data_IF_631314132940
#
_entry.id   IF_631314132940
#
_cell.length_a   1.000
_cell.length_b   1.000
_cell.length_c   1.000
_cell.angle_alpha   90.00
_cell.angle_beta   90.00
_cell.angle_gamma   90.00
#
_symmetry.space_group_name_H-M   'P 1'
#
loop_
_entity.id
_entity.type
_entity.pdbx_description
1 polymer ?
#
# COMPACT_ATOMS: atom_id res chain seq x y z
N UNK A 1 -14.84 -2.12 -30.39
CA UNK A 1 -14.14 -0.56 -29.55
C UNK A 1 -16.05 0.08 -29.30
N UNK A 2 -16.97 0.75 -30.17
CA UNK A 2 -17.87 1.27 -29.64
C UNK A 2 -18.85 0.69 -29.16
N UNK A 3 -19.11 -0.82 -28.86
CA UNK A 3 -19.73 -1.23 -27.67
C UNK A 3 -19.00 -1.24 -26.75
N UNK A 4 -18.07 -1.39 -25.89
CA UNK A 4 -17.31 -1.15 -24.77
C UNK A 4 -17.44 -0.28 -24.10
N UNK A 5 -16.87 1.19 -25.02
CA UNK A 5 -17.68 2.22 -24.92
C UNK A 5 -18.93 2.80 -24.26
N UNK A 6 -19.82 2.30 -25.06
CA UNK A 6 -21.04 2.40 -24.66
C UNK A 6 -21.19 1.72 -23.41
N UNK A 7 -21.09 0.32 -22.96
CA UNK A 7 -21.25 -0.37 -21.95
C UNK A 7 -20.65 0.38 -20.66
N UNK A 8 -19.17 1.08 -21.09
CA UNK A 8 -18.59 1.73 -19.61
C UNK A 8 -19.31 2.87 -19.54
N UNK A 9 -20.03 3.79 -20.76
CA UNK A 9 -20.97 4.67 -20.14
C UNK A 9 -22.30 4.54 -19.58
N UNK A 10 -22.91 3.27 -19.78
CA UNK A 10 -24.01 3.05 -19.16
C UNK A 10 -23.53 2.67 -17.75
N UNK A 11 -22.43 2.22 -17.55
CA UNK A 11 -22.20 1.80 -16.25
C UNK A 11 -21.68 2.09 -15.25
N UNK A 12 -21.90 3.48 -15.57
CA UNK A 12 -21.62 4.87 -14.92
C UNK A 12 -22.90 4.80 -13.94
N UNK A 13 -24.15 4.59 -14.09
CA UNK A 13 -25.40 4.58 -13.23
C UNK A 13 -25.04 3.33 -12.63
N UNK A 14 -25.50 3.08 -11.08
CA UNK A 14 -25.30 2.11 -10.26
C UNK A 14 -26.68 1.40 -10.73
N UNK A 15 -27.92 1.90 -11.08
CA UNK A 15 -28.92 0.70 -11.89
C UNK A 15 -28.58 0.03 -12.19
N UNK A 16 -28.24 0.74 -13.42
CA UNK A 16 -27.71 -0.54 -14.84
C UNK A 16 -26.45 -1.22 -14.38
N UNK A 17 -25.71 -1.13 -13.06
CA UNK A 17 -24.68 -2.32 -12.59
C UNK A 17 -25.02 -3.19 -11.84
N UNK A 18 -26.49 -2.85 -11.50
CA UNK A 18 -27.77 -3.46 -10.97
C UNK A 18 -28.28 -4.46 -11.70
N UNK A 19 -28.94 -4.22 -12.51
CA UNK A 19 -29.34 -4.72 -13.81
C UNK A 19 -27.96 -5.61 -14.74
N UNK A 20 -27.35 -5.18 -14.98
CA UNK A 20 -26.18 -6.44 -14.81
C UNK A 20 -25.69 -7.42 -14.23
N UNK A 21 -25.70 -7.44 -12.93
CA UNK A 21 -25.80 -8.49 -11.84
C UNK A 21 -27.00 -9.58 -11.89
N UNK A 22 -28.22 -8.92 -12.83
CA UNK A 22 -29.45 -10.23 -12.93
C UNK A 22 -29.43 -10.77 -14.57
N UNK A 23 -28.17 -9.85 -14.96
CA UNK A 23 -28.43 -10.64 -16.69
C UNK A 23 -28.23 -12.14 -16.22
N UNK A 24 -27.74 -12.68 -17.50
CA UNK A 24 -27.18 -13.75 -18.07
C UNK A 24 -25.63 -12.80 -18.76
N UNK A 25 -25.47 -11.76 -18.74
CA UNK A 25 -24.05 -11.28 -19.20
C UNK A 25 -22.48 -11.27 -18.56
N UNK A 26 -22.91 -12.15 -17.69
CA UNK A 26 -21.48 -12.13 -16.85
C UNK A 26 -20.52 -13.04 -17.35
N UNK A 27 -21.85 -14.33 -18.06
CA UNK A 27 -21.03 -15.72 -18.96
C UNK A 27 -20.25 -15.14 -20.16
N UNK A 28 -21.11 -14.01 -20.70
CA UNK A 28 -20.50 -13.35 -22.02
C UNK A 28 -19.40 -12.50 -21.85
N UNK A 29 -19.42 -11.43 -20.62
CA UNK A 29 -17.89 -10.99 -20.19
C UNK A 29 -17.08 -11.86 -20.21
N UNK A 30 -16.89 -12.43 -18.90
CA UNK A 30 -16.04 -14.05 -18.85
C UNK A 30 -15.61 -15.13 -20.40
N UNK A 31 -16.50 -14.98 -21.47
CA UNK A 31 -15.53 -15.52 -22.97
C UNK A 31 -15.28 -14.51 -23.28
N UNK A 32 -15.69 -13.42 -23.02
CA UNK A 32 -14.93 -12.44 -23.82
C UNK A 32 -13.43 -12.10 -23.14
N UNK A 33 -13.35 -11.97 -22.13
CA UNK A 33 -12.00 -12.15 -21.23
C UNK A 33 -11.00 -13.13 -21.56
N UNK A 34 -11.62 -14.13 -21.51
CA UNK A 34 -10.62 -15.68 -22.47
C UNK A 34 -10.23 -15.40 -23.52
N UNK A 35 -10.93 -14.73 -24.30
CA UNK A 35 -10.76 -14.06 -25.84
C UNK A 35 -9.33 -13.96 -25.91
N UNK A 36 -8.49 -14.56 -26.78
CA UNK A 36 -6.83 -14.11 -26.73
C UNK A 36 -6.85 -13.14 -27.85
N UNK A 37 -8.10 -13.13 -28.83
CA UNK A 37 -7.97 -11.72 -29.69
C UNK A 37 -7.84 -10.39 -29.06
N UNK A 38 -8.39 -10.52 -27.40
CA UNK A 38 -8.71 -9.51 -26.79
C UNK A 38 -6.71 -8.58 -26.20
N UNK A 39 -6.01 -9.66 -26.73
CA UNK A 39 -4.44 -9.33 -26.42
C UNK A 39 -3.89 -8.28 -27.65
N UNK A 40 -4.80 -8.35 -28.97
CA UNK A 40 -4.66 -7.70 -30.18
C UNK A 40 -5.32 -6.24 -29.84
N UNK A 41 -6.43 -6.16 -29.81
CA UNK A 41 -6.81 -4.40 -29.57
C UNK A 41 -6.77 -4.28 -28.19
N UNK A 42 -5.77 -2.86 -28.01
CA UNK A 42 -5.60 -2.24 -26.39
C UNK A 42 -6.54 -1.41 -26.40
N UNK A 43 -6.99 -0.79 -26.90
CA UNK A 43 -8.21 0.16 -27.12
C UNK A 43 -9.20 -0.38 -26.63
N UNK A 44 -10.07 -1.94 -27.09
CA UNK A 44 -11.11 -2.07 -26.57
C UNK A 44 -10.97 -2.70 -25.69
N UNK A 45 -9.66 -3.53 -25.08
CA UNK A 45 -9.14 -3.81 -23.94
C UNK A 45 -9.22 -2.70 -22.92
N UNK A 46 -8.73 -2.19 -23.07
CA UNK A 46 -8.78 -0.70 -21.78
C UNK A 46 -10.25 -0.44 -22.03
N UNK A 47 -11.02 -0.24 -22.97
CA UNK A 47 -12.49 0.16 -22.39
C UNK A 47 -13.38 -0.81 -21.62
N UNK A 48 -12.97 -2.31 -21.90
CA UNK A 48 -13.56 -3.21 -21.66
C UNK A 48 -13.30 -3.22 -19.99
N UNK A 49 -11.96 -3.08 -19.54
CA UNK A 49 -11.40 -2.90 -18.13
C UNK A 49 -11.97 -1.93 -17.36
N UNK A 50 -12.25 -0.94 -17.79
CA UNK A 50 -13.07 0.65 -17.61
C UNK A 50 -14.26 0.15 -17.47
N UNK A 51 -14.89 -0.66 -18.09
CA UNK A 51 -16.33 -1.08 -17.95
C UNK A 51 -16.49 -1.76 -16.57
N UNK A 52 -15.57 -3.16 -16.60
CA UNK A 52 -15.15 -3.93 -15.02
C UNK A 52 -14.91 -3.41 -14.00
N UNK A 53 -14.25 -2.74 -14.12
CA UNK A 53 -13.82 -1.55 -13.03
C UNK A 53 -14.92 -1.09 -12.41
N UNK A 54 -15.60 -0.38 -13.17
CA UNK A 54 -16.96 0.12 -12.91
C UNK A 54 -18.00 -0.82 -12.31
N UNK A 55 -18.14 -1.80 -12.78
CA UNK A 55 -18.83 -3.14 -12.66
C UNK A 55 -18.47 -4.04 -10.72
N UNK A 56 -17.46 -3.78 -10.73
CA UNK A 56 -16.74 -4.52 -9.69
C UNK A 56 -16.87 -3.54 -8.53
N UNK A 57 -17.33 -2.28 -8.56
CA UNK A 57 -17.52 -1.39 -7.33
C UNK A 57 -18.81 -1.67 -6.58
N UNK A 58 -19.99 -2.69 -7.21
CA UNK A 58 -20.57 -3.12 -6.38
C UNK A 58 -20.40 -4.56 -6.17
N UNK A 59 -20.57 -4.58 -5.01
CA UNK A 59 -20.18 -5.75 -4.40
C UNK A 59 -20.66 -7.35 -4.73
N UNK A 60 -21.80 -7.41 -4.98
CA UNK A 60 -22.56 -8.48 -5.68
C UNK A 60 -22.05 -8.95 -7.02
N UNK A 61 -21.42 -7.76 -7.62
CA UNK A 61 -20.86 -7.98 -9.12
C UNK A 61 -19.28 -8.32 -8.82
N UNK A 62 -19.04 -7.69 -7.57
CA UNK A 62 -17.43 -8.68 -7.96
C UNK A 62 -17.08 -9.91 -7.17
N UNK A 63 -18.73 -10.63 -6.65
CA UNK A 63 -18.70 -12.05 -5.65
C UNK A 63 -18.70 -12.41 -7.23
N UNK A 64 -19.67 -12.44 -8.42
CA UNK A 64 -20.02 -13.12 -9.45
C UNK A 64 -19.26 -12.98 -10.37
N UNK A 65 -18.20 -12.36 -10.62
CA UNK A 65 -16.80 -11.94 -10.87
C UNK A 65 -15.62 -12.86 -10.85
N UNK A 66 -15.47 -13.26 -9.34
CA UNK A 66 -14.66 -14.22 -8.55
C UNK A 66 -15.33 -15.53 -8.45
N UNK A 67 -16.63 -15.37 -8.77
CA UNK A 67 -17.16 -17.06 -8.82
C UNK A 67 -16.82 -17.57 -10.18
N UNK A 68 -16.60 -16.58 -11.16
CA UNK A 68 -16.35 -17.56 -13.11
C UNK A 68 -14.75 -17.57 -12.89
N UNK A 69 -14.02 -17.48 -11.71
CA UNK A 69 -12.56 -17.18 -11.70
C UNK A 69 -11.76 -16.58 -13.15
N UNK A 70 -12.32 -14.67 -12.82
CA UNK A 70 -11.86 -14.25 -13.14
C UNK A 70 -11.00 -13.01 -13.03
N UNK A 71 -10.12 -13.55 -11.94
CA UNK A 71 -9.31 -12.94 -10.99
C UNK A 71 -7.83 -13.32 -11.36
N UNK A 72 -7.59 -14.81 -12.06
CA UNK A 72 -6.72 -15.43 -12.90
C UNK A 72 -6.57 -14.93 -14.42
N UNK A 73 -7.91 -14.52 -15.04
CA UNK A 73 -7.35 -13.93 -16.41
C UNK A 73 -7.41 -12.92 -16.35
N UNK A 74 -7.34 -11.48 -15.24
CA UNK A 74 -6.80 -10.73 -15.15
C UNK A 74 -5.02 -10.39 -15.19
N UNK A 75 -5.12 -11.23 -14.24
CA UNK A 75 -3.25 -11.61 -13.80
C UNK A 75 -2.64 -12.14 -15.25
N UNK A 76 -3.27 -12.75 -15.84
CA UNK A 76 -2.77 -12.74 -17.06
C UNK A 76 -2.92 -11.61 -17.86
N UNK A 77 -3.25 -10.87 -17.72
CA UNK A 77 -3.18 -9.35 -18.77
C UNK A 77 -2.43 -8.70 -18.18
N UNK A 78 -2.08 -8.62 -16.68
CA UNK A 78 -0.69 -7.62 -15.95
C UNK A 78 0.23 -9.00 -16.63
N UNK A 79 0.28 -10.08 -16.62
CA UNK A 79 1.64 -10.43 -17.20
C UNK A 79 1.47 -10.40 -18.81
N UNK A 80 1.36 -10.09 -19.48
CA UNK A 80 1.22 -9.52 -21.01
C UNK A 80 2.11 -8.26 -21.80
N UNK A 81 3.34 -9.14 -22.36
CA UNK A 81 4.07 -8.14 -22.94
C UNK A 81 3.92 -6.68 -23.17
N UNK A 82 2.19 -6.61 -23.34
CA UNK A 82 1.87 -5.38 -24.18
C UNK A 82 0.74 -4.59 -23.30
N UNK A 83 0.92 -5.13 -21.56
CA UNK A 83 0.38 -4.14 -20.78
C UNK A 83 0.86 -2.91 -20.47
N UNK A 84 0.23 -1.91 -21.25
CA UNK A 84 0.85 -0.19 -20.81
C UNK A 84 0.51 -0.39 -19.48
N UNK A 85 0.88 1.10 -19.19
CA UNK A 85 0.98 1.71 -17.58
C UNK A 85 -0.84 1.97 -17.07
N UNK A 86 -1.58 2.00 -18.32
CA UNK A 86 -2.91 2.60 -18.02
C UNK A 86 -3.61 1.30 -18.03
N UNK A 87 -3.42 -0.27 -18.74
CA UNK A 87 -4.26 -1.27 -18.51
C UNK A 87 -3.21 -1.75 -16.95
N UNK A 88 -2.12 -1.61 -16.75
CA UNK A 88 -1.69 -2.25 -15.39
C UNK A 88 -2.96 -1.95 -14.34
N UNK A 89 -2.54 -0.24 -14.63
CA UNK A 89 -3.61 0.44 -13.36
C UNK A 89 -4.72 0.42 -13.30
N UNK A 90 -5.29 0.06 -14.43
CA UNK A 90 -7.00 -0.87 -14.42
C UNK A 90 -7.15 -2.11 -13.87
N UNK A 91 -6.15 -2.62 -14.20
CA UNK A 91 -6.26 -4.08 -13.60
C UNK A 91 -5.95 -4.36 -12.33
N UNK A 92 -4.97 -3.63 -11.38
CA UNK A 92 -4.85 -3.00 -10.27
C UNK A 92 -5.91 -2.70 -8.55
N UNK A 93 -6.53 -1.60 -9.81
CA UNK A 93 -7.98 -1.16 -9.34
C UNK A 93 -9.10 -2.14 -9.24
N UNK A 94 -8.99 -3.16 -10.37
CA UNK A 94 -10.50 -3.89 -9.77
C UNK A 94 -9.72 -4.77 -8.72
N UNK A 95 -8.70 -5.03 -8.78
CA UNK A 95 -8.08 -5.91 -7.97
C UNK A 95 -8.32 -5.64 -6.43
N UNK A 96 -7.92 -4.14 -6.35
CA UNK A 96 -8.08 -2.95 -5.32
C UNK A 96 -10.16 -3.11 -4.69
N UNK A 97 -10.95 -2.89 -5.66
CA UNK A 97 -11.99 -3.06 -5.83
C UNK A 97 -12.56 -4.60 -5.32
N UNK A 98 -12.27 -5.43 -5.73
CA UNK A 98 -12.23 -7.16 -5.05
C UNK A 98 -11.83 -7.63 -3.85
N UNK A 99 -10.27 -6.90 -3.67
CA UNK A 99 -10.22 -6.88 -2.19
C UNK A 99 -10.54 -6.06 -0.94
N UNK A 100 -11.50 -5.30 -1.41
CA UNK A 100 -12.82 -4.72 -0.41
C UNK A 100 -13.89 -5.60 0.01
N UNK A 101 -14.17 -6.90 -0.47
CA UNK A 101 -14.93 -7.32 0.42
C UNK A 101 -14.28 -8.85 0.53
N UNK A 102 -14.20 -9.60 1.95
CA UNK A 102 -13.36 -10.18 2.31
C UNK A 102 -13.42 -11.66 2.13
N UNK A 103 -15.39 -11.99 1.48
CA UNK A 103 -15.56 -13.19 0.64
C UNK A 103 -14.53 -13.40 -0.45
N UNK A 104 -14.16 -12.09 -1.22
CA UNK A 104 -13.31 -12.40 -2.13
C UNK A 104 -11.76 -12.40 -1.96
N UNK A 105 -11.80 -12.82 -0.73
CA UNK A 105 -10.24 -12.83 -0.42
C UNK A 105 -9.52 -14.19 -1.00
N UNK A 106 -10.36 -15.04 -0.54
CA UNK A 106 -9.87 -16.75 -0.85
C UNK A 106 -9.46 -16.66 -2.05
N UNK A 107 -10.10 -16.65 -3.09
CA UNK A 107 -10.27 -16.51 -4.71
C UNK A 107 -8.74 -15.64 -5.04
N UNK A 108 -8.31 -14.36 -4.63
CA UNK A 108 -7.44 -13.62 -4.39
C UNK A 108 -6.11 -13.99 -4.03
N UNK A 109 -6.12 -14.85 -3.30
CA UNK A 109 -4.89 -15.97 -3.05
C UNK A 109 -4.89 -17.09 -3.43
N UNK A 110 -6.19 -18.01 -3.82
CA UNK A 110 -6.05 -19.19 -4.29
C UNK A 110 -5.29 -18.57 -6.17
N UNK A 111 -5.87 -17.17 -6.98
CA UNK A 111 -4.61 -17.12 -7.93
C UNK A 111 -3.75 -16.32 -8.10
N UNK A 112 -3.22 -16.56 -6.80
CA UNK A 112 -1.55 -15.62 -6.19
C UNK A 112 -1.36 -14.53 -6.87
N UNK A 113 -2.59 -13.97 -6.34
CA UNK A 113 -2.87 -12.15 -7.19
C UNK A 113 -1.48 -11.53 -6.42
N UNK A 114 -1.27 -11.78 -4.98
CA UNK A 114 -0.41 -10.82 -4.12
C UNK A 114 0.84 -10.70 -4.92
N UNK A 115 1.87 -11.81 -4.41
CA UNK A 115 3.07 -12.03 -5.24
C UNK A 115 3.10 -11.45 -6.87
N UNK A 116 1.69 -11.37 -7.78
CA UNK A 116 2.34 -10.81 -8.62
C UNK A 116 2.24 -9.32 -9.02
N UNK A 117 0.76 -8.72 -7.95
CA UNK A 117 1.04 -7.54 -8.01
C UNK A 117 2.38 -6.62 -7.22
N UNK A 118 3.03 -7.36 -6.30
CA UNK A 118 4.33 -7.17 -5.74
C UNK A 118 5.30 -7.25 -6.89
N UNK A 119 5.20 -8.21 -7.84
CA UNK A 119 6.82 -7.89 -9.02
C UNK A 119 5.88 -7.41 -10.25
N UNK A 120 4.76 -6.78 -10.43
CA UNK A 120 4.70 -5.50 -11.43
C UNK A 120 4.92 -4.25 -10.76
N UNK A 121 4.13 -3.40 -9.53
CA UNK A 121 3.88 -2.55 -8.99
C UNK A 121 5.49 -2.14 -8.01
N UNK A 122 5.74 -3.23 -7.75
CA UNK A 122 7.36 -2.86 -6.64
C UNK A 122 8.55 -3.62 -7.21
N UNK A 123 8.63 -4.55 -7.87
CA UNK A 123 10.08 -4.88 -8.45
C UNK A 123 10.46 -4.20 -9.46
N UNK A 124 9.71 -3.01 -10.26
CA UNK A 124 9.89 -2.79 -11.42
C UNK A 124 10.14 -3.00 -12.31
N UNK A 125 9.51 -3.89 -13.00
CA UNK A 125 9.77 -4.09 -14.35
C UNK A 125 9.74 -3.09 -15.23
N UNK A 126 10.91 -2.41 -15.71
CA UNK A 126 11.70 -1.50 -16.47
C UNK A 126 11.83 -2.48 -17.48
N UNK A 127 10.64 -3.11 -17.95
CA UNK A 127 10.27 -3.91 -19.25
C UNK A 127 10.60 -2.94 -19.99
N UNK A 128 11.37 -2.05 -20.76
CA UNK A 128 11.41 -1.00 -21.64
C UNK A 128 9.95 -0.30 -21.91
N UNK A 129 9.01 0.12 -21.15
CA UNK A 129 8.36 1.34 -21.22
C UNK A 129 8.92 2.30 -21.98
N UNK A 130 10.57 2.55 -21.64
CA UNK A 130 10.90 3.58 -22.73
C UNK A 130 10.80 3.33 -23.98
N UNK A 131 10.02 4.52 -23.93
CA UNK A 131 9.24 5.03 -25.26
C UNK A 131 10.65 4.97 -26.51
N UNK A 132 9.99 4.65 -27.24
CA UNK A 132 11.08 4.63 -28.54
C UNK A 132 11.16 5.75 -28.56
N UNK A 133 11.99 6.63 -28.29
CA UNK A 133 12.47 7.98 -28.63
C UNK A 133 13.20 7.70 -30.28
N UNK A 134 11.84 8.02 -31.18
CA UNK A 134 11.67 8.56 -32.49
C UNK A 134 13.32 8.31 -32.68
N UNK A 135 13.75 7.73 -33.46
CA UNK A 135 14.61 7.18 -35.22
C UNK A 135 15.85 8.54 -35.07
N UNK A 136 16.61 8.28 -34.13
CA UNK A 136 18.24 9.01 -34.62
C UNK A 136 19.28 7.73 -34.95
N UNK A 137 18.66 7.08 -36.45
CA UNK A 137 20.22 6.35 -37.22
C UNK A 137 21.47 6.91 -36.99
N UNK A 138 22.53 6.06 -36.34
CA UNK A 138 23.35 6.18 -35.95
C UNK A 138 23.88 6.44 -37.59
N UNK A 139 25.16 7.76 -37.84
CA UNK A 139 25.66 7.94 -38.88
C UNK A 139 26.29 5.88 -39.02
N UNK A 140 25.84 5.87 -40.49
CA UNK A 140 27.14 4.72 -40.86
C UNK A 140 28.00 5.34 -41.70
N UNK A 141 29.19 4.51 -40.59
CA UNK A 141 30.51 4.64 -41.55
C UNK A 141 31.00 3.70 -42.63
N UNK A 142 30.98 4.45 -43.92
CA UNK A 142 31.60 4.12 -44.67
C UNK A 142 32.85 3.60 -44.92
N UNK A 143 33.25 3.08 -45.68
CA UNK A 143 34.61 2.53 -45.95
C UNK A 143 34.78 3.37 -46.95
N UNK A 144 35.94 4.16 -46.94
CA UNK A 144 36.80 4.52 -48.00
C UNK A 144 36.76 4.20 -49.10
N UNK A 145 37.09 4.29 -50.29
CA UNK A 145 37.46 3.70 -51.43
C UNK A 145 37.17 5.28 -52.34
N UNK A 146 38.42 5.12 -53.32
CA UNK A 146 39.07 6.34 -53.90
C UNK A 146 38.79 5.98 -55.33
N UNK A 147 38.74 7.72 -55.95
CA UNK A 147 38.89 7.27 -57.81
C UNK A 147 37.48 8.13 -58.24
N UNK A 148 37.27 8.88 -58.93
CA UNK A 148 37.87 9.72 -60.26
C UNK A 148 37.19 10.37 -61.08
N UNK A 149 37.00 11.24 -61.60
CA UNK A 149 36.50 11.64 -62.77
C UNK A 149 35.03 11.89 -63.68
N UNK A 150 34.78 13.23 -63.59
CA UNK A 150 33.86 13.77 -64.73
C UNK A 150 32.73 13.19 -64.95
N UNK A 151 31.69 14.15 -65.71
CA UNK A 151 31.80 15.65 -65.66
C UNK A 151 30.28 15.42 -66.18
N UNK A 152 29.79 17.23 -66.36
CA UNK A 152 28.60 17.74 -66.91
C UNK A 152 27.03 17.75 -66.76
N UNK A 153 26.51 18.82 -66.47
CA UNK A 153 24.99 19.29 -66.81
C UNK A 153 23.89 19.36 -66.24
N UNK A 154 23.55 20.48 -66.12
CA UNK A 154 21.77 21.61 -66.24
C UNK A 154 20.99 20.93 -65.70
N UNK A 155 19.97 21.53 -65.00
CA UNK A 155 19.58 23.07 -65.12
C UNK A 155 17.84 23.08 -64.79
N UNK A 156 17.63 24.04 -63.97
CA UNK A 156 16.36 24.63 -63.35
C UNK A 156 15.68 24.14 -62.36
N UNK A 157 15.30 25.05 -61.20
CA UNK A 157 14.14 26.12 -61.01
C UNK A 157 13.51 26.39 -61.65
N UNK A 158 11.95 26.70 -61.16
CA UNK A 158 11.01 27.79 -61.83
C UNK A 158 10.01 27.00 -60.32
N UNK A 159 9.75 27.81 -59.61
CA UNK A 159 8.30 28.74 -59.53
C UNK A 159 7.24 28.39 -59.72
N UNK A 160 6.53 28.88 -58.19
CA UNK A 160 5.31 29.87 -57.92
C UNK A 160 4.11 29.29 -58.42
N UNK A 161 3.41 29.44 -57.46
CA UNK A 161 1.70 30.19 -57.45
C UNK A 161 1.22 30.24 -56.20
N UNK A 162 1.50 31.35 -55.67
CA UNK A 162 0.20 31.92 -54.66
C UNK A 162 -0.75 31.83 -53.93
N UNK A 163 -1.74 32.32 -52.88
CA UNK A 163 -2.89 31.84 -52.30
C UNK A 163 -3.84 32.56 -52.67
N UNK A 164 -5.38 32.30 -52.00
CA UNK A 164 -6.49 32.80 -51.89
C UNK A 164 -7.13 31.92 -51.01
N UNK A 165 -7.62 33.03 -49.73
CA UNK A 165 -8.86 33.95 -49.72
C UNK A 165 -10.28 33.21 -49.48
N UNK A 166 -10.97 33.72 -48.31
CA UNK A 166 -11.57 34.59 -47.95
C UNK A 166 -12.12 34.06 -46.44
N UNK A 167 -13.00 35.83 -46.68
CA UNK A 167 -12.59 36.30 -44.88
C UNK A 167 -14.18 36.47 -44.59
N UNK A 168 -14.49 35.95 -43.64
CA UNK A 168 -15.62 36.76 -42.92
C UNK A 168 -16.10 36.64 -41.36
N UNK A 169 -15.45 38.14 -40.81
CA UNK A 169 -15.85 38.34 -39.78
C UNK A 169 -17.72 39.03 -40.04
N UNK A 170 -18.10 39.15 -38.64
CA UNK A 170 -18.60 40.13 -37.50
C UNK A 170 -19.48 39.56 -37.09
N UNK A 171 -19.60 39.19 -36.01
CA UNK A 171 -21.07 40.40 -35.05
C UNK A 171 -20.43 39.64 -33.42
N UNK A 172 -20.23 40.33 -32.67
CA UNK A 172 -20.61 40.80 -31.04
C UNK A 172 -21.66 41.19 -30.57
N UNK A 173 -21.98 40.49 -29.82
CA UNK A 173 -22.98 41.39 -28.58
C UNK A 173 -22.50 40.82 -27.32
N UNK A 174 -22.32 41.71 -26.07
CA UNK A 174 -21.50 41.44 -24.81
C UNK A 174 -22.93 41.35 -23.76
N UNK A 175 -22.72 40.77 -22.70
CA UNK A 175 -23.88 41.09 -21.66
C UNK A 175 -22.95 40.64 -20.28
N UNK A 176 -22.62 41.33 -19.16
CA UNK A 176 -21.50 41.43 -18.04
C UNK A 176 -22.25 40.29 -17.03
N UNK A 177 -21.50 40.33 -15.72
CA UNK A 177 -21.69 39.95 -14.66
C UNK A 177 -21.89 39.89 -13.52
N UNK A 178 -22.95 39.52 -12.49
CA UNK A 178 -23.56 39.66 -10.94
C UNK A 178 -22.61 39.24 -10.54
N UNK A 179 -21.79 39.50 -8.90
CA UNK A 179 -21.30 39.34 -8.42
C UNK A 179 -21.87 39.62 -7.09
N UNK A 180 -22.31 38.55 -5.83
CA UNK A 180 -22.46 38.75 -4.73
C UNK A 180 -22.00 37.49 -3.89
N UNK A 181 -21.01 37.20 -3.25
CA UNK A 181 -20.41 37.96 -1.84
C UNK A 181 -19.83 37.12 -0.83
N UNK A 182 -18.50 38.12 -0.93
CA UNK A 182 -17.47 37.60 0.34
C UNK A 182 -17.66 38.64 1.89
N UNK A 183 -17.66 38.19 2.94
CA UNK A 183 -17.69 38.59 4.14
C UNK A 183 -17.22 37.23 5.37
N UNK A 184 -16.19 37.81 5.82
CA UNK A 184 -15.67 38.03 7.15
C UNK A 184 -14.55 37.83 7.32
N UNK A 185 -14.06 39.25 7.82
CA UNK A 185 -13.26 39.92 8.64
C UNK A 185 -11.97 38.83 9.03
N UNK A 186 -10.73 39.26 8.85
CA UNK A 186 -8.96 39.34 9.65
C UNK A 186 -9.83 40.04 11.16
N UNK A 187 -8.63 39.85 11.67
CA UNK A 187 -8.49 40.12 13.23
C UNK A 187 -7.19 39.97 13.94
N UNK A 188 -6.12 40.68 14.24
CA UNK A 188 -4.57 40.24 14.42
C UNK A 188 -4.67 40.15 16.09
N UNK A 189 -3.93 39.67 16.29
CA UNK A 189 -3.16 40.00 17.77
C UNK A 189 -1.91 39.18 17.92
N UNK A 190 -0.88 39.99 17.21
CA UNK A 190 0.73 39.58 17.79
C UNK A 190 1.38 40.44 18.86
N UNK A 191 1.64 39.57 19.90
CA UNK A 191 1.92 40.15 21.12
C UNK A 191 3.52 39.06 20.94
N UNK A 192 4.16 40.43 21.22
CA UNK A 192 5.73 40.68 21.33
C UNK A 192 6.82 39.90 22.50
N UNK A 193 7.69 39.42 21.94
CA UNK A 193 9.09 39.48 22.97
C UNK A 193 10.20 37.95 23.23
N UNK A 194 10.96 37.76 23.60
CA UNK A 194 12.07 38.72 23.24
C UNK A 194 12.86 37.29 22.59
N UNK A 195 14.23 37.61 22.19
CA UNK A 195 15.80 36.91 22.09
C UNK A 195 16.23 36.78 23.29
N UNK A 196 16.58 35.30 22.96
CA UNK A 196 17.76 34.69 23.72
C UNK A 196 18.91 33.79 22.46
N UNK A 197 20.45 34.68 22.64
CA UNK A 197 21.79 34.38 21.97
C UNK A 197 21.68 33.27 22.65
N UNK A 198 21.82 31.91 22.36
CA UNK A 198 23.38 31.04 23.08
C UNK A 198 24.03 29.77 21.73
N UNK A 199 24.93 30.49 21.27
CA UNK A 199 25.96 29.54 20.82
C UNK A 199 26.48 28.50 21.39
N UNK A 200 26.22 27.41 20.69
CA UNK A 200 26.53 25.89 20.72
C UNK A 200 26.90 24.76 19.45
N UNK A 201 28.44 25.22 19.63
CA UNK A 201 28.75 24.09 18.17
C UNK A 201 28.47 22.79 18.39
N UNK A 202 27.22 22.40 17.74
CA UNK A 202 26.96 21.03 17.29
C UNK A 202 28.03 20.13 16.22
N UNK A 203 28.55 19.71 16.51
CA UNK A 203 29.53 18.66 15.62
C UNK A 203 28.28 17.96 14.93
N UNK A 204 28.24 17.89 13.73
CA UNK A 204 27.15 17.62 13.18
C UNK A 204 27.73 16.26 12.40
N UNK A 205 27.57 15.21 12.84
CA UNK A 205 27.47 13.71 12.37
C UNK A 205 26.82 13.87 11.25
N UNK A 206 27.61 13.77 10.20
CA UNK A 206 27.01 13.70 8.49
C UNK A 206 26.64 11.99 8.39
N UNK A 207 25.31 11.74 8.94
CA UNK A 207 24.52 10.85 8.41
C UNK A 207 24.64 10.96 7.13
N UNK A 208 25.07 9.95 6.17
CA UNK A 208 24.86 10.08 4.48
C UNK A 208 23.37 9.66 4.05
N UNK A 209 23.32 10.84 3.47
CA UNK A 209 21.87 10.73 3.06
C UNK A 209 21.64 9.55 2.16
N UNK A 210 21.13 8.79 2.36
CA UNK A 210 20.84 6.87 1.35
C UNK A 210 19.84 8.05 0.24
N UNK A 211 20.45 7.76 -0.90
CA UNK A 211 19.78 8.27 -2.16
C UNK A 211 18.61 7.64 -1.93
N UNK A 212 17.20 9.10 -1.87
CA UNK A 212 15.74 8.59 -2.67
C UNK A 212 15.88 8.24 -3.44
N UNK A 213 15.62 7.41 -4.21
CA UNK A 213 14.91 7.06 -5.39
C UNK A 213 13.58 7.88 -5.84
N UNK A 214 13.58 8.47 -6.91
CA UNK A 214 13.02 9.17 -7.01
C UNK A 214 12.09 8.77 -7.83
N UNK A 215 10.63 8.34 -7.36
CA UNK A 215 9.96 7.41 -8.25
C UNK A 215 9.21 8.48 -9.16
N UNK A 216 9.01 7.94 -10.28
CA UNK A 216 7.59 8.81 -11.28
C UNK A 216 6.46 9.01 -10.36
N UNK A 217 6.25 10.13 -10.77
CA UNK A 217 4.23 10.33 -10.94
C UNK A 217 3.57 9.01 -11.22
N UNK A 218 3.80 8.72 -11.93
CA UNK A 218 3.21 7.41 -12.60
C UNK A 218 3.34 5.97 -11.52
N UNK A 219 4.31 5.57 -11.14
CA UNK A 219 4.64 4.43 -10.23
C UNK A 219 3.89 5.20 -8.90
N UNK A 220 3.39 6.08 -8.59
CA UNK A 220 3.33 6.47 -7.57
C UNK A 220 1.75 6.29 -7.60
N UNK A 221 0.75 6.40 -9.08
CA UNK A 221 -0.78 6.18 -9.34
C UNK A 221 -0.93 4.84 -9.20
N UNK A 222 0.09 4.01 -9.40
CA UNK A 222 -0.40 2.15 -9.37
C UNK A 222 -0.04 1.88 -7.81
N UNK A 223 0.99 2.48 -7.31
CA UNK A 223 1.57 1.93 -5.72
C UNK A 223 -0.22 2.27 -5.06
N UNK A 224 -0.57 2.96 -4.91
CA UNK A 224 -1.33 3.56 -4.22
C UNK A 224 -2.81 2.52 -4.12
N UNK A 225 -3.69 2.23 -5.57
CA UNK A 225 -4.50 0.75 -5.31
C UNK A 225 -4.05 -0.45 -4.65
N UNK A 226 -2.97 -0.65 -5.45
CA UNK A 226 -1.77 -1.92 -4.81
C UNK A 226 -2.05 -2.12 -3.38
N UNK A 227 -1.37 -1.09 -2.75
CA UNK A 227 -0.82 -0.87 -1.26
C UNK A 227 -2.50 -1.30 -0.57
N UNK A 228 -3.52 -0.89 -1.13
CA UNK A 228 -5.34 -1.17 -0.63
C UNK A 228 -5.29 -2.34 -0.39
N UNK A 229 -5.02 -3.26 -1.79
CA UNK A 229 -5.13 -4.36 -1.71
C UNK A 229 -4.29 -5.31 -0.83
N UNK A 230 -3.41 -4.86 -0.34
CA UNK A 230 -2.64 -5.35 0.76
C UNK A 230 -2.97 -5.09 1.68
N UNK A 231 -3.58 -3.82 2.27
CA UNK A 231 -4.45 -3.53 3.53
C UNK A 231 -5.57 -4.40 3.40
N UNK A 232 -5.74 -4.56 2.59
CA UNK A 232 -7.59 -5.15 3.00
C UNK A 232 -7.33 -6.45 3.24
N UNK A 233 -6.42 -7.03 2.49
CA UNK A 233 -6.19 -8.48 2.74
C UNK A 233 -5.04 -8.73 3.61
N UNK A 234 -4.17 -8.05 4.46
CA UNK A 234 -3.92 -7.90 6.09
C UNK A 234 -4.73 -7.83 7.36
N UNK A 235 -5.88 -6.33 6.87
CA UNK A 235 -6.94 -6.61 7.97
C UNK A 235 -7.44 -8.30 8.09
N UNK A 236 -7.66 -9.22 7.70
CA UNK A 236 -8.15 -10.32 7.62
C UNK A 236 -6.38 -11.06 8.41
N UNK A 237 -6.62 -11.66 9.70
CA UNK A 237 -5.53 -12.16 9.85
C UNK A 237 -5.22 -13.09 9.15
N UNK A 238 -6.19 -14.49 8.85
CA UNK A 238 -6.01 -15.80 8.16
C UNK A 238 -4.79 -14.96 6.56
N UNK A 239 -5.24 -14.23 5.99
CA UNK A 239 -4.54 -13.73 4.98
C UNK A 239 -2.71 -12.92 5.19
N UNK A 240 -2.45 -12.16 5.98
CA UNK A 240 -1.23 -11.95 7.10
C UNK A 240 -0.08 -12.66 6.35
N UNK A 241 -0.06 -13.79 6.58
CA UNK A 241 0.83 -14.76 6.20
C UNK A 241 1.15 -14.98 4.63
N UNK A 242 -0.29 -14.76 3.91
CA UNK A 242 0.18 -14.62 2.33
C UNK A 242 0.58 -13.06 2.46
N UNK A 243 -0.22 -12.03 2.60
CA UNK A 243 0.45 -10.83 2.17
C UNK A 243 2.38 -10.73 2.72
N UNK A 244 3.00 -11.22 3.93
CA UNK A 244 4.38 -11.57 4.49
C UNK A 244 4.89 -12.31 3.39
N UNK A 245 4.52 -13.04 2.93
CA UNK A 245 5.39 -14.14 1.90
C UNK A 245 5.19 -13.49 0.68
N UNK A 246 4.52 -12.75 -0.09
CA UNK A 246 4.38 -12.14 -1.20
C UNK A 246 5.65 -11.14 -0.98
N UNK A 247 6.67 -11.27 -0.01
CA UNK A 247 7.60 -10.21 -0.04
C UNK A 247 7.77 -8.74 -0.55
N UNK A 248 6.03 -8.38 -0.17
CA UNK A 248 6.33 -6.85 -0.20
C UNK A 248 6.68 -6.11 0.83
N UNK A 249 7.03 -6.67 1.99
CA UNK A 249 8.16 -5.71 2.98
C UNK A 249 9.56 -5.84 2.63
N UNK A 250 9.91 -6.61 2.02
CA UNK A 250 11.36 -6.66 1.61
C UNK A 250 11.34 -5.79 0.02
N UNK A 251 10.67 -5.49 -0.36
CA UNK A 251 10.73 -4.31 -0.80
C UNK A 251 10.43 -2.64 -1.00
N UNK A 252 9.57 -2.33 0.39
CA UNK A 252 9.10 -1.52 1.25
C UNK A 252 10.39 -1.02 1.61
N UNK A 253 11.44 -1.85 2.21
CA UNK A 253 12.64 -1.89 3.02
C UNK A 253 13.40 -1.55 1.89
N UNK A 254 13.50 -2.02 0.87
CA UNK A 254 14.91 -2.13 -0.23
C UNK A 254 14.99 -0.89 -1.24
N UNK A 255 13.30 -0.27 -1.10
CA UNK A 255 13.47 1.17 -1.79
C UNK A 255 12.86 1.98 -1.07
N UNK A 256 13.26 2.11 0.56
CA UNK A 256 12.80 2.76 1.29
C UNK A 256 11.19 3.71 1.29
N UNK A 257 10.23 3.11 0.60
CA UNK A 257 9.03 3.21 0.27
C UNK A 257 8.37 3.83 1.80
N UNK A 258 8.69 3.96 2.52
CA UNK A 258 8.48 4.61 3.84
C UNK A 258 8.99 5.69 4.30
N UNK A 259 9.76 6.06 3.36
CA UNK A 259 10.25 7.80 3.33
C UNK A 259 10.10 8.24 1.40
N UNK A 260 9.06 7.61 1.22
CA UNK A 260 8.47 8.41 -0.39
C UNK A 260 8.17 9.29 -0.10
N UNK A 261 8.40 10.56 -0.95
CA UNK A 261 7.75 11.81 -1.14
C UNK A 261 6.16 11.69 -1.27
N UNK A 262 5.32 10.54 -1.58
CA UNK A 262 4.09 10.28 -1.65
C UNK A 262 3.54 10.27 -0.15
N UNK A 263 3.12 11.23 0.74
CA UNK A 263 2.55 11.09 2.13
C UNK A 263 1.47 9.87 2.24
N UNK A 264 0.25 10.19 1.08
CA UNK A 264 -0.56 8.74 0.47
C UNK A 264 -0.14 7.16 0.91
N UNK A 265 1.14 7.26 -0.26
CA UNK A 265 2.13 5.41 -0.35
C UNK A 265 2.47 5.75 1.43
N UNK A 266 3.16 6.36 2.61
CA UNK A 266 3.90 6.63 3.50
C UNK A 266 2.62 6.14 4.35
N UNK A 267 1.28 6.35 4.44
CA UNK A 267 0.66 6.55 5.14
C UNK A 267 -0.03 4.94 4.47
N UNK A 268 0.11 4.40 3.62
CA UNK A 268 -0.29 3.39 3.11
C UNK A 268 0.48 2.36 3.73
N UNK A 269 1.98 2.53 3.41
CA UNK A 269 2.88 1.62 4.29
C UNK A 269 2.58 1.50 5.81
N UNK A 270 2.47 2.55 6.77
CA UNK A 270 2.20 2.65 8.38
C UNK A 270 0.84 1.64 8.49
N UNK A 271 -0.07 2.37 8.01
CA UNK A 271 -1.30 1.26 7.75
C UNK A 271 -0.83 -0.20 7.81
N UNK A 272 -0.23 -0.56 6.80
CA UNK A 272 0.13 -2.22 5.99
C UNK A 272 0.95 -2.89 7.28
N UNK A 273 2.17 -2.25 7.80
CA UNK A 273 2.80 -2.74 8.81
C UNK A 273 2.15 -2.99 9.98
N UNK A 274 1.48 -1.94 11.00
CA UNK A 274 0.29 -1.92 11.74
C UNK A 274 -0.49 -3.31 11.50
N UNK A 275 -1.14 -3.44 10.37
CA UNK A 275 -2.17 -4.96 10.41
C UNK A 275 -1.16 -5.90 10.56
N UNK A 276 0.03 -5.52 9.99
CA UNK A 276 0.51 -7.38 10.01
C UNK A 276 1.49 -7.45 11.15
N UNK A 277 1.36 -6.36 11.98
CA UNK A 277 1.82 -6.66 13.53
C UNK A 277 0.99 -6.72 15.05
N UNK A 278 -0.21 -6.10 14.10
CA UNK A 278 -1.31 -6.20 15.58
C UNK A 278 -1.99 -7.45 16.18
N UNK A 279 -1.60 -7.86 16.83
CA UNK A 279 -1.70 -9.13 17.56
C UNK A 279 -2.94 -9.17 18.09
N UNK A 280 -3.55 -8.06 18.84
CA UNK A 280 -4.31 -8.37 19.81
C UNK A 280 -5.61 -8.38 19.41
N UNK A 281 -6.18 -7.92 18.45
CA UNK A 281 -7.46 -8.24 17.90
C UNK A 281 -7.88 -9.53 17.33
N UNK A 282 -6.88 -10.70 17.30
CA UNK A 282 -6.92 -11.77 17.11
C UNK A 282 -7.01 -12.82 18.41
N UNK A 283 -6.11 -12.12 19.35
CA UNK A 283 -6.34 -13.03 20.23
C UNK A 283 -8.02 -12.56 21.23
N UNK A 284 -8.64 -11.39 21.02
CA UNK A 284 -9.61 -11.44 21.66
C UNK A 284 -10.78 -11.75 20.97
N UNK A 285 -10.53 -12.45 19.36
CA UNK A 285 -11.87 -12.90 18.95
C UNK A 285 -11.80 -14.49 19.32
N UNK A 286 -10.58 -14.82 19.29
CA UNK A 286 -10.14 -16.40 19.53
C UNK A 286 -11.01 -16.72 21.18
N UNK A 287 -10.62 -15.54 21.87
CA UNK A 287 -11.00 -15.92 23.44
C UNK A 287 -12.44 -16.10 23.10
N UNK A 288 -12.83 -15.05 22.63
CA UNK A 288 -14.70 -14.61 22.51
C UNK A 288 -15.15 -15.88 21.80
N UNK A 289 -14.79 -16.29 21.04
CA UNK A 289 -15.00 -17.69 20.15
C UNK A 289 -14.87 -18.96 21.27
N UNK A 290 -13.74 -18.79 22.05
CA UNK A 290 -13.52 -19.98 23.31
C UNK A 290 -14.16 -20.24 24.33
N UNK A 291 -15.11 -19.24 24.52
CA UNK A 291 -16.20 -18.64 25.65
C UNK A 291 -17.30 -19.47 25.33
N UNK A 292 -17.70 -18.77 23.73
CA UNK A 292 -19.06 -18.72 23.40
C UNK A 292 -19.10 -20.35 23.13
N UNK A 293 -18.28 -21.05 22.58
CA UNK A 293 -17.65 -22.76 22.51
C UNK A 293 -18.39 -23.34 24.27
N UNK A 294 -17.54 -22.59 24.95
CA UNK A 294 -17.89 -23.49 26.12
C UNK A 294 -19.12 -23.27 27.13
N UNK A 295 -19.60 -22.06 26.96
CA UNK A 295 -21.02 -21.61 27.38
C UNK A 295 -22.20 -22.67 26.55
N UNK A 296 -22.21 -23.19 24.93
CA UNK A 296 -22.81 -23.69 24.53
C UNK A 296 -22.77 -24.99 25.27
N UNK A 297 -21.40 -26.09 25.58
CA UNK A 297 -21.18 -26.91 25.75
C UNK A 297 -22.20 -27.29 27.42
N UNK A 298 -21.77 -26.47 28.18
CA UNK A 298 -22.57 -26.42 29.51
C UNK A 298 -24.33 -26.56 29.26
N UNK A 299 -24.71 -25.79 28.23
CA UNK A 299 -25.85 -26.12 27.74
C UNK A 299 -26.76 -27.58 27.38
N UNK A 300 -25.37 -28.41 26.63
CA UNK A 300 -26.02 -29.31 26.78
C UNK A 300 -25.97 -30.33 27.52
N UNK A 301 -25.48 -30.02 28.78
CA UNK A 301 -25.17 -31.23 29.49
C UNK A 301 -26.10 -31.08 31.10
N UNK A 302 -27.04 -29.68 30.97
CA UNK A 302 -27.98 -29.46 31.91
C UNK A 302 -29.36 -30.47 31.42
N UNK A 303 -28.86 -30.87 30.66
CA UNK A 303 -29.93 -31.85 29.95
C UNK A 303 -29.91 -33.09 29.81
N UNK A 304 -29.76 -34.16 30.79
CA UNK A 304 -30.54 -35.37 31.37
C UNK A 304 -30.34 -35.78 32.97
N UNK A 305 -30.89 -36.27 33.66
CA UNK A 305 -30.87 -37.10 34.71
C UNK A 305 -30.61 -38.60 33.74
N UNK A 306 -29.41 -38.62 34.86
CA UNK A 306 -29.23 -40.09 35.00
C UNK A 306 -27.99 -40.71 35.20
N UNK A 307 -27.31 -40.99 36.50
CA UNK A 307 -26.47 -41.84 37.04
C UNK A 307 -25.04 -42.76 35.70
N UNK A 308 -24.01 -42.66 36.19
CA UNK A 308 -22.93 -42.91 36.70
C UNK A 308 -21.08 -42.65 37.29
N UNK A 309 -20.83 -42.45 38.16
CA UNK A 309 -19.97 -42.02 37.96
C UNK A 309 -19.26 -42.87 37.59
N UNK A 310 -18.05 -42.56 36.16
CA UNK A 310 -16.68 -43.10 35.92
C UNK A 310 -15.82 -41.46 35.95
N UNK A 311 -14.95 -41.39 36.81
CA UNK A 311 -13.56 -40.36 36.74
C UNK A 311 -13.07 -40.80 35.20
N UNK A 312 -13.36 -39.41 34.21
CA UNK A 312 -12.13 -39.57 33.24
C UNK A 312 -11.41 -38.21 33.25
N UNK A 313 -9.87 -38.67 32.81
CA UNK A 313 -9.23 -37.62 32.80
C UNK A 313 -8.65 -36.48 32.10
N UNK A 314 -8.47 -35.64 33.06
CA UNK A 314 -8.20 -33.84 32.75
C UNK A 314 -6.66 -33.73 32.09
N UNK A 315 -6.49 -34.15 30.77
CA UNK A 315 -5.38 -34.36 30.32
C UNK A 315 -5.54 -33.40 29.25
N UNK A 316 -5.81 -32.78 28.10
CA UNK A 316 -6.32 -32.06 27.17
C UNK A 316 -6.37 -30.80 26.48
N UNK A 317 -6.38 -29.90 27.57
CA UNK A 317 -5.71 -28.24 27.30
C UNK A 317 -4.90 -27.61 27.03
N UNK A 318 -3.20 -28.18 27.00
CA UNK A 318 -1.93 -27.74 27.24
C UNK A 318 -1.35 -27.80 25.77
N UNK A 319 -1.91 -28.78 25.26
CA UNK A 319 -1.13 -28.62 24.02
C UNK A 319 -1.43 -27.60 22.25
N UNK A 320 -2.34 -27.16 22.80
CA UNK A 320 -2.97 -25.99 21.74
C UNK A 320 -2.92 -24.99 21.81
N UNK A 321 -2.30 -24.65 23.01
CA UNK A 321 -1.60 -22.98 23.68
C UNK A 321 -0.14 -22.78 23.09
N UNK A 322 1.07 -24.25 23.49
CA UNK A 322 2.14 -24.18 22.61
C UNK A 322 2.42 -24.50 21.31
N UNK A 323 1.47 -24.77 20.54
CA UNK A 323 1.59 -25.00 18.71
C UNK A 323 0.92 -22.97 18.44
N UNK A 324 0.23 -22.52 19.09
CA UNK A 324 -0.06 -21.16 18.81
C UNK A 324 1.10 -20.21 19.20
N UNK A 325 1.68 -20.44 20.17
CA UNK A 325 2.58 -19.21 20.51
C UNK A 325 3.97 -20.01 19.74
N UNK A 326 4.01 -20.78 19.35
CA UNK A 326 5.06 -21.14 18.04
C UNK A 326 4.82 -20.66 16.73
N UNK A 327 3.54 -20.86 16.37
CA UNK A 327 3.55 -20.00 14.47
C UNK A 327 3.09 -18.27 15.05
N UNK A 328 3.26 -18.21 16.18
CA UNK A 328 3.25 -16.50 16.19
C UNK A 328 4.69 -15.89 16.36
N UNK A 329 5.46 -16.61 16.99
CA UNK A 329 6.91 -16.75 16.93
C UNK A 329 7.41 -16.75 15.56
N UNK A 330 7.08 -17.92 15.08
CA UNK A 330 7.59 -17.62 13.13
C UNK A 330 7.60 -16.73 12.81
N UNK A 331 5.62 -15.96 12.96
CA UNK A 331 5.41 -14.77 12.18
C UNK A 331 6.21 -13.70 12.23
N UNK A 332 6.70 -13.17 13.83
CA UNK A 332 7.51 -12.01 14.18
C UNK A 332 9.23 -12.19 13.58
N UNK A 333 9.55 -13.55 13.72
CA UNK A 333 11.10 -13.69 13.03
C UNK A 333 11.09 -13.18 11.41
N UNK A 334 9.94 -13.53 10.89
CA UNK A 334 9.64 -13.88 9.40
C UNK A 334 9.56 -11.79 9.38
N UNK A 335 8.34 -11.71 9.89
CA UNK A 335 8.28 -10.08 10.00
C UNK A 335 9.54 -9.24 10.32
N UNK A 336 10.61 -9.72 11.18
CA UNK A 336 11.85 -8.77 11.35
C UNK A 336 12.79 -9.38 10.13
N UNK A 337 13.04 -10.36 10.10
CA UNK A 337 14.09 -10.99 8.76
C UNK A 337 13.44 -10.28 7.26
N UNK A 338 12.70 -9.46 7.34
CA UNK A 338 12.12 -9.31 6.07
C UNK A 338 12.21 -7.34 6.03
N UNK A 339 13.02 -6.98 7.19
CA UNK A 339 13.63 -5.78 7.50
C UNK A 339 12.05 -4.62 7.92
N UNK A 340 11.14 -5.26 8.75
CA UNK A 340 10.09 -4.20 9.58
C UNK A 340 10.56 -3.26 10.28
N UNK A 341 11.67 -3.76 10.99
CA UNK A 341 12.37 -3.03 12.00
C UNK A 341 12.51 -1.60 10.96
N UNK A 342 13.67 -1.46 9.93
CA UNK A 342 14.05 -0.74 9.09
C UNK A 342 13.13 0.07 8.68
N UNK A 343 12.03 -0.13 8.58
CA UNK A 343 10.96 0.44 7.82
C UNK A 343 9.96 1.29 9.23
N UNK A 344 9.83 0.69 9.70
CA UNK A 344 9.51 1.39 11.03
C UNK A 344 10.15 2.58 11.92
N UNK A 345 12.07 2.44 11.90
CA UNK A 345 13.06 3.17 12.07
C UNK A 345 12.76 4.50 11.10
N UNK A 346 12.86 4.49 10.07
CA UNK A 346 12.71 5.10 8.99
C UNK A 346 11.47 5.83 9.08
N UNK A 347 10.41 5.71 9.38
CA UNK A 347 9.07 6.45 9.47
C UNK A 347 9.39 7.26 11.06
N UNK A 348 10.10 6.84 11.87
CA UNK A 348 10.77 7.66 13.16
C UNK A 348 11.52 8.90 12.87
N UNK A 349 12.14 8.39 11.80
CA UNK A 349 13.43 9.49 11.52
C UNK A 349 12.42 10.69 10.58
N UNK A 350 11.20 10.46 9.74
CA UNK A 350 10.42 11.33 9.11
C UNK A 350 9.88 12.60 9.70
N UNK A 351 8.94 13.37 9.44
CA UNK A 351 9.00 14.76 9.86
C UNK A 351 7.09 14.43 10.14
N UNK A 352 6.67 13.54 9.81
CA UNK A 352 5.24 13.31 9.92
C UNK A 352 4.71 12.76 11.35
N UNK A 353 4.70 13.48 12.21
CA UNK A 353 4.22 13.33 13.37
C UNK A 353 3.15 12.32 13.43
N UNK A 354 1.77 12.11 12.90
CA UNK A 354 1.25 10.79 13.04
C UNK A 354 1.40 9.62 12.62
N UNK A 355 2.02 9.54 11.79
CA UNK A 355 3.23 8.23 11.39
C UNK A 355 3.80 8.16 12.50
N UNK A 356 4.49 9.13 13.08
CA UNK A 356 5.46 8.42 14.01
C UNK A 356 4.90 8.03 15.50
N UNK A 357 3.47 8.55 15.74
CA UNK A 357 2.60 7.82 16.83
C UNK A 357 2.01 6.43 16.28
N UNK A 358 1.89 6.26 15.30
CA UNK A 358 1.57 5.05 14.71
C UNK A 358 2.23 3.53 15.07
N UNK A 359 3.79 4.48 14.44
CA UNK A 359 5.02 3.86 14.67
C UNK A 359 5.60 2.96 16.04
N UNK A 360 5.54 4.00 16.74
CA UNK A 360 5.59 4.07 18.40
C UNK A 360 4.15 3.06 18.74
N UNK A 361 3.20 2.91 18.32
CA UNK A 361 2.18 2.18 18.69
C UNK A 361 2.70 0.20 18.25
N UNK A 362 2.88 0.39 16.87
CA UNK A 362 3.51 -0.48 16.44
C UNK A 362 4.84 -1.66 17.01
N UNK A 363 5.60 -0.27 17.59
CA UNK A 363 6.85 -1.03 17.48
C UNK A 363 6.21 -1.40 19.30
N UNK A 364 5.22 -0.87 20.20
CA UNK A 364 5.64 -1.12 21.25
C UNK A 364 4.72 -2.66 21.22
N UNK A 365 4.20 -3.13 20.14
CA UNK A 365 3.47 -4.24 20.02
C UNK A 365 4.56 -5.45 19.48
N UNK A 366 5.32 -4.90 19.02
CA UNK A 366 6.57 -6.02 18.48
C UNK A 366 7.44 -6.55 19.47
N UNK A 367 7.79 -5.29 20.45
CA UNK A 367 8.50 -5.69 21.88
C UNK A 367 7.61 -6.45 23.21
N UNK A 368 6.32 -6.80 22.48
CA UNK A 368 6.02 -8.10 23.32
C UNK A 368 6.58 -9.53 23.04
N UNK A 369 7.10 -9.54 22.13
CA UNK A 369 7.80 -10.83 21.54
C UNK A 369 9.45 -10.51 22.25
N UNK A 370 9.98 -11.46 22.40
CA UNK A 370 10.94 -11.54 22.89
C UNK A 370 12.24 -11.47 22.08
N UNK A 371 12.77 -11.76 21.43
CA UNK A 371 13.73 -11.87 20.01
C UNK A 371 13.20 -10.45 19.16
N UNK A 372 12.38 -9.98 19.20
CA UNK A 372 12.07 -8.42 18.70
C UNK A 372 13.12 -7.42 19.93
N UNK A 373 12.59 -7.57 21.20
CA UNK A 373 13.20 -6.46 22.28
C UNK A 373 15.15 -6.78 22.41
N UNK A 374 15.62 -7.74 22.08
CA UNK A 374 16.93 -7.41 21.52
C UNK A 374 17.41 -6.94 20.52
N UNK A 375 16.96 -7.08 19.33
CA UNK A 375 17.29 -6.42 18.17
C UNK A 375 16.53 -5.50 17.99
N UNK A 376 15.88 -4.37 18.38
CA UNK A 376 15.13 -3.18 18.62
C UNK A 376 15.87 -2.50 19.53
N UNK A 377 16.40 -2.53 20.74
CA UNK A 377 16.93 -2.12 21.49
C UNK A 377 18.55 -1.00 20.93
N UNK A 378 18.40 0.15 20.36
CA UNK A 378 18.73 0.57 19.74
C UNK A 378 19.07 2.29 19.95
N UNK A 379 20.38 2.95 19.92
CA UNK A 379 20.46 4.10 20.43
C UNK A 379 19.51 5.05 19.44
N UNK A 380 19.33 5.21 18.51
CA UNK A 380 18.59 5.69 17.36
C UNK A 380 16.65 5.62 18.04
N UNK A 381 16.15 4.29 18.14
CA UNK A 381 15.25 4.06 19.13
C UNK A 381 15.26 4.66 19.82
N UNK A 382 15.75 4.51 21.13
CA UNK A 382 15.94 5.31 21.96
C UNK A 382 15.60 6.82 22.15
N UNK A 383 16.67 7.35 21.29
CA UNK A 383 16.53 8.59 21.11
C UNK A 383 15.18 9.13 20.46
N UNK A 384 14.68 8.30 19.66
CA UNK A 384 13.07 8.89 19.46
C UNK A 384 11.88 8.84 20.45
N UNK A 385 12.21 8.02 21.47
CA UNK A 385 11.36 7.49 22.63
C UNK A 385 11.83 8.60 23.33
N UNK A 386 13.22 9.29 23.73
CA UNK A 386 12.86 10.52 24.48
C UNK A 386 12.37 11.80 24.01
N UNK A 387 12.75 11.95 22.61
CA UNK A 387 11.98 12.84 22.21
C UNK A 387 10.44 13.06 21.87
N UNK A 388 9.62 11.81 21.91
CA UNK A 388 8.06 11.45 22.60
C UNK A 388 8.02 11.28 24.06
N UNK A 389 8.72 11.41 24.78
CA UNK A 389 8.02 10.64 26.39
C UNK A 389 7.40 11.80 26.90
N UNK A 390 7.16 12.75 26.22
CA UNK A 390 6.34 14.23 26.65
C UNK A 390 5.03 14.13 25.85
N UNK A 391 4.92 13.29 24.71
CA UNK A 391 3.79 13.83 23.74
C UNK A 391 2.67 13.75 24.32
N UNK A 392 1.59 14.94 24.45
CA UNK A 392 0.28 15.26 24.39
C UNK A 392 -0.71 13.91 24.71
N UNK A 393 -0.60 12.96 23.99
CA UNK A 393 -1.53 11.51 24.00
C UNK A 393 -0.83 10.82 24.62
N UNK A 394 -2.04 10.18 25.97
CA UNK A 394 -1.35 9.70 27.28
C UNK A 394 -1.12 8.04 26.43
N UNK A 395 -2.19 7.85 25.40
CA UNK A 395 -1.47 6.38 25.02
C UNK A 395 -0.16 6.41 23.98
N UNK A 396 0.08 7.62 23.79
CA UNK A 396 1.83 7.45 23.06
C UNK A 396 2.83 7.26 24.37
N UNK A 397 2.67 8.11 25.38
CA UNK A 397 3.56 8.07 26.46
C UNK A 397 3.34 6.80 27.01
N UNK A 398 1.78 5.91 27.16
CA UNK A 398 1.93 4.59 27.70
C UNK A 398 2.35 3.59 26.97
N UNK A 399 2.18 3.30 25.37
CA UNK A 399 3.22 2.83 24.81
C UNK A 399 5.13 3.07 24.61
N UNK A 400 5.21 4.29 24.58
CA UNK A 400 6.65 4.56 25.23
C UNK A 400 7.22 3.88 26.70
N UNK A 401 6.52 3.55 27.57
CA UNK A 401 6.35 3.14 28.87
C UNK A 401 6.82 1.81 28.64
N UNK A 402 5.79 0.82 27.80
CA UNK A 402 5.86 -0.49 27.32
C UNK A 402 6.80 -0.52 26.35
N UNK A 403 7.51 0.14 25.40
CA UNK A 403 8.69 -0.41 25.16
C UNK A 403 9.66 -0.68 26.17
N UNK A 404 9.91 0.54 26.84
CA UNK A 404 11.00 0.92 27.50
C UNK A 404 11.11 -0.66 28.60
N UNK A 405 9.65 -0.68 29.27
CA UNK A 405 9.55 -1.82 29.97
C UNK A 405 9.95 -3.29 29.24
N UNK A 406 9.66 -3.46 28.38
CA UNK A 406 10.24 -4.32 27.60
C UNK A 406 11.02 -4.96 27.37
N UNK A 407 11.90 -3.88 26.94
CA UNK A 407 13.86 -3.43 26.76
C UNK A 407 14.25 -4.34 28.11
N UNK A 408 13.76 -3.30 29.15
CA UNK A 408 14.62 -3.32 30.69
C UNK A 408 14.54 -5.19 31.07
N UNK A 409 13.43 -5.93 30.55
CA UNK A 409 12.76 -7.35 30.84
C UNK A 409 14.42 -8.35 30.69
N UNK A 410 15.02 -7.55 29.39
CA UNK A 410 16.55 -8.36 28.92
C UNK A 410 17.59 -7.79 29.27
N UNK A 411 18.28 -8.37 29.89
CA UNK A 411 19.51 -7.91 30.98
C UNK A 411 20.35 -7.23 29.70
N UNK A 412 20.64 -7.69 29.00
CA UNK A 412 21.58 -7.00 27.73
C UNK A 412 21.28 -5.50 27.35
N UNK A 413 20.04 -5.60 27.53
CA UNK A 413 19.26 -4.00 27.20
C UNK A 413 19.86 -3.12 28.32
N UNK A 414 19.84 -3.68 29.69
CA UNK A 414 20.03 -3.05 30.70
C UNK A 414 21.12 -1.15 30.58
N UNK A 415 22.24 -2.22 30.20
CA UNK A 415 23.44 -1.00 30.43
C UNK A 415 23.12 0.25 29.36
N UNK A 416 22.57 -0.32 27.82
CA UNK A 416 22.18 0.31 26.69
C UNK A 416 21.08 1.50 27.22
N UNK A 417 19.96 0.94 28.40
CA UNK A 417 18.85 2.13 28.72
C UNK A 417 19.42 3.23 29.49
N UNK A 418 20.23 2.71 30.21
CA UNK A 418 20.73 3.25 31.51
C UNK A 418 21.97 4.75 30.45
N UNK A 419 22.95 4.01 29.61
CA UNK A 419 23.81 4.99 29.02
C UNK A 419 22.84 6.40 28.35
N UNK A 420 22.04 5.59 27.50
CA UNK A 420 20.90 6.19 26.47
C UNK A 420 20.49 7.34 27.71
N UNK A 421 20.31 7.10 29.23
CA UNK A 421 19.62 8.57 30.13
C UNK A 421 17.87 7.90 30.27
N UNK A 422 17.48 6.33 29.81
CA UNK A 422 16.04 6.28 29.94
C UNK A 422 15.43 6.12 30.86
N UNK A 423 16.07 5.98 32.31
CA UNK A 423 15.28 5.90 33.56
C UNK A 423 15.43 7.71 33.49
N UNK A 424 15.71 8.62 33.08
CA UNK A 424 14.94 10.35 33.55
C UNK A 424 13.52 10.31 32.78
N UNK A 425 13.32 9.56 31.97
CA UNK A 425 12.37 9.46 30.72
C UNK A 425 11.36 8.85 31.56
N UNK A 426 11.49 7.59 32.03
CA UNK A 426 10.53 6.66 33.17
C UNK A 426 9.80 7.91 34.60
N UNK A 427 10.83 8.07 34.98
CA UNK A 427 10.50 9.02 36.13
C UNK A 427 9.53 10.35 35.78
N UNK A 428 10.00 10.69 34.25
CA UNK A 428 8.78 11.99 33.81
C UNK A 428 7.26 11.45 33.61
N UNK A 429 7.39 10.22 33.07
CA UNK A 429 6.18 9.44 32.74
C UNK A 429 5.35 9.16 33.61
N UNK A 430 6.07 8.28 34.80
CA UNK A 430 5.42 8.20 36.11
C UNK A 430 4.88 9.69 36.59
N UNK A 431 5.19 10.55 37.03
CA UNK A 431 5.07 11.72 37.95
C UNK A 431 3.60 12.40 36.61
N UNK A 432 3.78 12.23 35.11
CA UNK A 432 2.72 13.14 34.80
C UNK A 432 1.62 12.03 34.33
N UNK A 433 1.65 11.15 34.84
CA UNK A 433 0.11 9.72 34.76
C UNK A 433 -0.89 10.13 36.01
N UNK A 434 -0.01 10.76 37.17
CA UNK A 434 -0.39 10.46 38.25
C UNK A 434 -1.03 11.78 38.28
#
# INVERSE_FOLDING_TARGET
MLAAAILHQLAESRENRFLFYHSTHFQTLAEILHDPFLEKDVVFRKELLSFIHLLVTEEDNGRKFVELDLVQTLLLILDSPRANHAICLLVVSILECLATSKKNHAALVAANALPRVVQLCFAGHQRTLSVEKNGRRPPAKRPSTAGHVDQVRRRGAVATTDPSDTRATVHELAHEPMAVSNAASSLAASGAAPANTLTGTATTTTISAMPTVMMSSETNALLRPAFTVFCEMAKNPANREHVIRSRLVDYIAARNLYASSDKRVRRAVITLLTFLICRERERERRSSARSLSRARSIRVDASLDSVAETPSPATDTDGDSANHQEADFRHYIELLARGIVKCLFGILHGNDFSMKVDAIAAIAQLTDDEHSRLTMCKPHLLQALKEFALHPLIQTRTNIAKIIANFAERPENSLKLVDEGMLTVLVKCTLELS
#
